data_IF_203812981317
#
_entry.id   IF_203812981317
#
_cell.length_a   1.000
_cell.length_b   1.000
_cell.length_c   1.000
_cell.angle_alpha   90.00
_cell.angle_beta   90.00
_cell.angle_gamma   90.00
#
_symmetry.space_group_name_H-M   'P 1'
#
loop_
_entity.id
_entity.type
_entity.pdbx_description
1 polymer ?
#
# COMPACT_ATOMS: atom_id res chain seq x y z
N UNK A 1 28.13 -17.22 -3.77
CA UNK A 1 27.65 -16.72 -5.02
C UNK A 1 25.97 -15.56 -4.54
N UNK A 2 25.88 -14.39 -4.76
CA UNK A 2 24.76 -13.94 -4.38
C UNK A 2 23.61 -14.53 -5.06
N UNK A 3 22.30 -14.43 -4.59
CA UNK A 3 21.25 -14.80 -5.33
C UNK A 3 20.08 -14.08 -5.57
N UNK A 4 20.90 -12.51 -6.43
CA UNK A 4 20.18 -11.66 -7.01
C UNK A 4 19.07 -11.60 -7.48
N UNK A 5 17.47 -11.06 -7.25
CA UNK A 5 16.32 -11.32 -7.68
C UNK A 5 15.39 -9.81 -7.89
N UNK A 6 15.98 -8.81 -7.84
CA UNK A 6 15.43 -7.76 -8.21
C UNK A 6 16.54 -6.79 -8.12
N UNK A 7 16.40 -5.70 -8.24
CA UNK A 7 17.33 -4.19 -8.43
C UNK A 7 16.44 -2.78 -8.84
N UNK A 8 17.13 -1.79 -7.73
CA UNK A 8 16.52 -0.42 -8.07
C UNK A 8 17.21 0.49 -8.17
N UNK A 9 17.08 1.72 -8.21
CA UNK A 9 18.04 2.54 -8.50
C UNK A 9 17.84 3.96 -7.94
N UNK A 10 18.03 5.20 -7.02
CA UNK A 10 17.88 5.84 -6.42
C UNK A 10 17.49 7.17 -7.42
N UNK A 11 16.49 7.80 -7.25
CA UNK A 11 16.05 8.87 -8.49
C UNK A 11 17.22 9.79 -8.94
N UNK A 12 18.65 10.06 -8.13
CA UNK A 12 19.66 10.33 -8.36
C UNK A 12 20.61 9.93 -9.20
N UNK A 13 20.30 8.48 -9.27
CA UNK A 13 21.20 7.76 -9.57
C UNK A 13 22.59 7.57 -9.04
N UNK A 14 22.54 7.86 -7.58
CA UNK A 14 23.85 7.74 -7.02
C UNK A 14 23.60 6.40 -5.68
N UNK A 15 22.96 5.73 -5.88
CA UNK A 15 22.61 4.39 -5.55
C UNK A 15 21.97 3.45 -5.85
N UNK A 16 22.63 2.59 -5.99
CA UNK A 16 22.35 1.25 -6.64
C UNK A 16 22.01 0.15 -5.70
N UNK A 17 20.91 -0.65 -5.58
CA UNK A 17 19.91 -1.57 -4.98
C UNK A 17 20.01 -2.76 -5.00
N UNK A 18 20.41 -4.28 -4.99
CA UNK A 18 19.44 -5.17 -5.38
C UNK A 18 19.23 -6.38 -3.77
N UNK A 19 18.28 -6.73 -4.22
CA UNK A 19 17.91 -7.72 -3.33
C UNK A 19 18.40 -9.35 -3.48
N UNK A 20 19.00 -9.82 -2.34
CA UNK A 20 19.44 -10.82 -1.74
C UNK A 20 18.70 -12.32 -1.19
N UNK A 21 17.51 -13.33 -2.01
CA UNK A 21 17.10 -13.85 -1.60
C UNK A 21 18.19 -14.55 -0.46
N UNK A 22 19.16 -15.62 -0.62
CA UNK A 22 19.43 -16.72 0.07
C UNK A 22 19.79 -15.99 1.54
N UNK A 23 20.49 -15.03 1.99
CA UNK A 23 21.06 -14.02 2.79
C UNK A 23 19.28 -12.87 3.45
N UNK A 24 18.15 -12.93 2.26
CA UNK A 24 17.24 -12.05 2.83
C UNK A 24 17.84 -10.86 3.12
N UNK A 25 18.49 -10.14 2.28
CA UNK A 25 18.52 -8.63 2.25
C UNK A 25 19.21 -7.64 1.26
N UNK A 26 18.32 -6.80 1.29
CA UNK A 26 18.99 -5.86 0.25
C UNK A 26 19.91 -5.14 0.56
N UNK A 27 20.92 -5.04 -0.30
CA UNK A 27 22.25 -4.27 -0.84
C UNK A 27 21.79 -3.30 -1.34
N UNK A 28 22.66 -2.15 -0.42
CA UNK A 28 22.85 -0.74 -1.21
C UNK A 28 24.42 -0.33 -1.74
N UNK A 29 24.96 -0.02 -2.81
CA UNK A 29 25.73 0.39 -3.16
C UNK A 29 25.99 2.02 -3.35
N UNK A 30 26.89 2.83 -2.70
CA UNK A 30 26.69 4.08 -2.92
C UNK A 30 27.80 4.33 -4.13
N UNK A 31 27.49 5.30 -5.19
CA UNK A 31 28.20 5.81 -6.53
C UNK A 31 28.85 7.03 -5.91
N UNK A 32 30.25 6.99 -6.02
CA UNK A 32 30.65 8.82 -6.35
C UNK A 32 30.21 9.65 -7.54
N UNK A 33 29.67 8.80 -8.52
CA UNK A 33 29.48 9.31 -9.46
C UNK A 33 28.04 8.97 -9.65
N UNK A 34 27.38 9.64 -10.37
CA UNK A 34 25.58 8.99 -10.34
C UNK A 34 25.70 8.68 -11.84
N UNK A 35 24.90 7.12 -11.39
CA UNK A 35 25.00 6.47 -13.25
C UNK A 35 26.41 5.54 -13.07
N UNK A 36 27.33 6.02 -12.67
CA UNK A 36 29.06 5.13 -12.97
C UNK A 36 29.13 3.69 -11.92
N UNK A 37 28.38 2.98 -12.12
CA UNK A 37 29.32 1.89 -11.59
C UNK A 37 30.41 1.41 -10.97
N UNK A 38 31.29 1.89 -11.63
CA UNK A 38 33.10 1.74 -11.05
C UNK A 38 33.37 2.35 -10.48
N UNK A 39 32.78 3.81 -9.87
CA UNK A 39 32.66 4.56 -9.12
C UNK A 39 32.41 4.45 -7.61
N UNK A 40 32.09 3.32 -7.13
CA UNK A 40 31.65 2.51 -6.27
C UNK A 40 32.45 3.01 -4.63
N UNK A 41 31.80 3.51 -3.84
CA UNK A 41 32.51 4.41 -2.65
C UNK A 41 32.34 3.98 -1.61
N UNK A 42 30.95 3.13 -1.50
CA UNK A 42 30.23 2.50 0.63
C UNK A 42 29.22 1.93 -0.56
N UNK A 43 28.85 0.68 0.54
CA UNK A 43 27.79 0.00 1.01
C UNK A 43 26.91 -0.47 1.97
N UNK A 44 26.24 -0.57 1.84
CA UNK A 44 25.04 -0.82 3.32
C UNK A 44 24.05 -2.44 3.25
N UNK A 45 23.72 -2.89 3.98
CA UNK A 45 23.23 -4.29 4.07
C UNK A 45 21.43 -3.99 5.06
N UNK A 46 20.65 -4.07 4.78
CA UNK A 46 19.16 -4.20 5.35
C UNK A 46 18.81 -5.51 5.31
N UNK A 47 18.77 -5.88 6.80
CA UNK A 47 17.94 -7.78 6.66
C UNK A 47 16.88 -7.37 6.52
N UNK A 48 16.10 -8.54 5.82
CA UNK A 48 14.91 -8.77 5.84
C UNK A 48 13.81 -9.94 6.09
N UNK A 49 14.38 -9.68 7.72
CA UNK A 49 14.54 -11.24 8.02
C UNK A 49 13.23 -11.81 8.13
N UNK A 50 11.87 -11.30 7.86
CA UNK A 50 10.93 -11.59 8.37
C UNK A 50 9.90 -11.99 6.85
N UNK A 51 10.88 -11.75 5.62
CA UNK A 51 10.41 -12.87 4.79
C UNK A 51 11.51 -14.27 4.46
N UNK A 52 10.76 -15.00 3.65
CA UNK A 52 11.21 -16.43 3.04
C UNK A 52 11.74 -16.53 1.60
N UNK A 53 11.39 -16.01 0.74
CA UNK A 53 12.04 -15.78 -0.34
C UNK A 53 11.35 -14.92 -0.87
N UNK A 54 12.63 -13.42 -0.86
CA UNK A 54 12.05 -12.46 -1.21
C UNK A 54 12.57 -12.21 -3.04
N UNK A 55 11.53 -11.89 -3.49
CA UNK A 55 11.67 -11.64 -5.31
C UNK A 55 11.76 -10.66 -5.72
N UNK A 56 10.91 -9.89 -5.14
CA UNK A 56 10.98 -8.46 -6.02
C UNK A 56 10.65 -7.39 -4.95
N UNK A 57 11.28 -5.93 -5.49
CA UNK A 57 11.87 -4.67 -4.54
C UNK A 57 11.17 -3.31 -5.30
N UNK A 58 10.96 -2.63 -4.81
CA UNK A 58 10.53 -1.09 -4.89
C UNK A 58 10.76 -0.16 -3.94
N UNK A 59 10.91 1.49 -4.68
CA UNK A 59 10.94 2.07 -3.45
C UNK A 59 9.33 3.27 -4.29
N UNK A 60 8.96 3.74 -3.23
CA UNK A 60 8.27 5.46 -3.44
C UNK A 60 8.75 6.29 -3.96
N UNK A 61 8.39 7.46 -4.75
CA UNK A 61 9.17 8.32 -5.36
C UNK A 61 9.78 9.48 -5.03
N UNK A 62 9.35 9.46 -3.50
CA UNK A 62 10.49 9.88 -2.94
C UNK A 62 11.32 9.46 -1.79
N UNK A 63 11.82 8.09 -1.91
CA UNK A 63 12.78 7.23 -1.73
C UNK A 63 12.22 7.06 -0.08
N UNK A 64 11.31 7.60 0.35
CA UNK A 64 10.95 7.08 2.12
C UNK A 64 10.25 5.82 2.34
N UNK A 65 9.71 5.19 1.21
CA UNK A 65 9.25 3.63 1.66
C UNK A 65 10.58 2.67 0.71
N UNK A 66 10.55 1.36 1.35
CA UNK A 66 10.79 0.36 0.57
C UNK A 66 9.59 -0.87 0.49
N UNK A 67 9.78 -1.54 -0.95
CA UNK A 67 8.76 -2.79 -0.64
C UNK A 67 9.06 -3.94 -0.57
N UNK A 68 8.88 -4.92 -0.48
CA UNK A 68 9.75 -6.24 -0.70
C UNK A 68 8.65 -6.95 -0.60
N UNK A 69 8.80 -8.27 -1.98
CA UNK A 69 7.54 -8.95 -2.52
C UNK A 69 8.05 -10.20 -2.07
N UNK A 70 7.24 -11.04 -1.00
CA UNK A 70 7.77 -12.74 -0.69
C UNK A 70 6.84 -13.40 -1.10
N UNK A 71 7.23 -14.22 -2.11
CA UNK A 71 6.40 -15.75 -2.68
C UNK A 71 6.12 -16.67 -1.67
N UNK A 72 6.97 -17.08 -0.81
CA UNK A 72 6.01 -18.24 0.58
C UNK A 72 5.24 -17.60 0.77
N UNK A 73 5.78 -16.22 1.63
CA UNK A 73 3.96 -15.59 2.46
C UNK A 73 2.93 -15.29 1.66
N UNK A 74 3.41 -14.84 0.31
CA UNK A 74 2.15 -14.08 -0.50
C UNK A 74 2.25 -12.58 0.05
N UNK A 75 2.95 -12.42 0.26
CA UNK A 75 2.88 -10.88 0.78
C UNK A 75 4.05 -9.60 0.22
N UNK A 76 3.78 -9.01 0.89
CA UNK A 76 4.46 -7.06 0.49
C UNK A 76 4.75 -6.45 1.50
N UNK A 77 5.71 -6.66 2.04
CA UNK A 77 6.27 -5.92 3.52
C UNK A 77 6.62 -4.69 2.78
N UNK A 78 6.58 -3.42 3.95
CA UNK A 78 6.58 -2.29 3.50
C UNK A 78 7.56 -2.06 4.79
N UNK A 79 8.85 -1.14 4.32
CA UNK A 79 9.63 -0.47 5.40
C UNK A 79 9.45 0.80 5.30
N UNK A 80 9.77 1.95 6.13
CA UNK A 80 10.13 3.53 6.26
C UNK A 80 11.54 3.71 6.40
N UNK A 81 11.96 4.75 5.49
CA UNK A 81 13.56 5.24 5.82
C UNK A 81 13.31 6.70 6.23
N UNK A 82 14.09 6.74 7.13
CA UNK A 82 13.94 8.05 7.97
C UNK A 82 14.79 8.97 6.92
N UNK A 83 15.70 8.69 6.05
CA UNK A 83 16.59 9.40 5.43
C UNK A 83 16.26 8.61 3.38
N UNK A 84 15.74 9.42 2.50
CA UNK A 84 15.17 8.86 1.82
C UNK A 84 16.56 8.26 0.94
N UNK A 85 16.18 7.14 0.23
CA UNK A 85 17.11 6.42 -0.45
C UNK A 85 18.32 6.14 0.36
N UNK A 86 18.21 5.57 1.94
CA UNK A 86 19.51 5.28 2.35
C UNK A 86 18.92 4.33 3.43
N UNK A 87 19.38 3.13 2.97
CA UNK A 87 19.02 1.72 4.06
C UNK A 87 20.46 1.53 4.67
N UNK A 88 21.41 2.25 5.33
CA UNK A 88 22.26 2.26 5.63
C UNK A 88 21.75 2.63 7.51
N UNK A 89 20.95 2.97 7.94
CA UNK A 89 20.56 4.00 9.04
C UNK A 89 19.12 3.84 8.69
N UNK A 90 18.32 3.87 10.21
CA UNK A 90 16.68 4.50 10.64
C UNK A 90 15.94 4.02 9.55
N UNK A 91 15.96 2.49 9.30
CA UNK A 91 14.77 1.94 8.61
C UNK A 91 14.13 0.95 9.35
N UNK A 92 12.52 0.52 9.63
CA UNK A 92 11.35 0.18 10.25
C UNK A 92 10.95 -0.65 9.09
N UNK A 93 10.49 -1.93 9.36
CA UNK A 93 9.17 -1.90 9.61
C UNK A 93 8.04 -1.94 9.98
N UNK A 94 7.54 -0.80 9.08
CA UNK A 94 5.63 -0.61 8.90
C UNK A 94 4.61 -1.89 8.95
N UNK A 95 4.68 -3.09 8.27
CA UNK A 95 4.15 -3.74 8.40
C UNK A 95 4.31 -4.44 7.27
N UNK A 96 2.86 -5.58 6.69
CA UNK A 96 3.27 -6.22 5.21
C UNK A 96 1.38 -6.04 4.93
N UNK A 97 1.68 -6.80 3.80
CA UNK A 97 0.14 -6.91 3.62
C UNK A 97 -0.21 -8.52 2.94
N UNK A 98 -1.18 -9.13 3.19
CA UNK A 98 -0.96 -10.84 2.87
C UNK A 98 -2.02 -10.56 1.21
N UNK A 99 -1.21 -11.21 0.11
CA UNK A 99 -2.20 -11.26 -1.40
C UNK A 99 -2.88 -12.20 -1.12
N UNK A 100 -4.68 -11.79 -1.52
CA UNK A 100 -5.87 -12.69 -1.21
C UNK A 100 -6.12 -13.92 -2.29
N UNK A 101 -5.20 -13.80 -3.02
CA UNK A 101 -5.25 -15.58 -4.49
C UNK A 101 -3.45 -15.33 -4.13
N UNK A 102 -3.12 -17.02 -5.10
CA UNK A 102 -1.81 -17.62 -5.00
C UNK A 102 -0.93 -16.91 -5.80
N UNK A 103 -0.40 -15.53 -5.36
CA UNK A 103 -0.11 -13.95 -6.20
C UNK A 103 1.59 -14.17 -5.85
N UNK A 104 2.62 -15.22 -6.68
CA UNK A 104 3.85 -14.60 -6.40
C UNK A 104 4.43 -13.44 -6.87
N UNK A 105 4.34 -12.91 -5.98
CA UNK A 105 4.84 -11.07 -6.41
C UNK A 105 6.47 -10.83 -7.04
N UNK A 106 6.85 -11.45 -8.02
CA UNK A 106 7.88 -11.34 -8.86
C UNK A 106 8.10 -10.10 -9.07
N UNK A 107 6.99 -8.94 -9.35
CA UNK A 107 7.73 -7.67 -9.97
C UNK A 107 6.70 -6.34 -9.15
N UNK A 108 7.13 -5.44 -8.61
CA UNK A 108 6.08 -4.44 -7.89
C UNK A 108 6.54 -3.42 -8.72
N UNK A 109 5.32 -2.51 -9.08
CA UNK A 109 5.88 -1.21 -9.67
C UNK A 109 4.71 -0.47 -9.54
N UNK A 110 4.44 1.13 -8.79
CA UNK A 110 3.19 2.18 -8.52
C UNK A 110 3.45 3.14 -9.55
N UNK A 111 2.28 3.01 -9.83
CA UNK A 111 1.87 4.25 -11.09
C UNK A 111 0.71 5.19 -10.49
N UNK A 112 0.32 6.17 -11.02
CA UNK A 112 -0.42 7.31 -10.79
C UNK A 112 0.04 7.83 -9.55
N UNK A 113 1.45 8.32 -9.30
CA UNK A 113 1.66 8.89 -7.92
C UNK A 113 1.82 8.27 -6.46
N UNK A 114 1.85 7.01 -6.98
CA UNK A 114 1.49 5.69 -5.77
C UNK A 114 0.42 5.30 -5.51
N UNK A 115 -0.12 5.69 -6.24
CA UNK A 115 -2.61 5.22 -5.53
C UNK A 115 -2.37 3.85 -6.14
N UNK A 116 -1.92 3.48 -7.47
CA UNK A 116 -1.91 1.93 -8.22
C UNK A 116 -0.61 1.48 -8.20
N UNK A 117 -0.33 -0.09 -7.31
CA UNK A 117 0.52 -1.00 -7.40
C UNK A 117 0.35 -2.10 -8.20
N UNK A 118 0.75 -2.42 -9.16
CA UNK A 118 0.94 -3.45 -10.45
C UNK A 118 1.83 -4.63 -9.38
N UNK A 119 1.35 -5.69 -9.83
CA UNK A 119 2.14 -6.82 -9.54
C UNK A 119 2.19 -8.22 -10.53
N UNK A 120 3.81 -8.39 -10.89
CA UNK A 120 3.61 -9.37 -11.67
C UNK A 120 3.46 -10.35 -10.99
N UNK A 121 2.58 -11.59 -11.09
CA UNK A 121 2.22 -12.38 -10.52
C UNK A 121 2.94 -13.56 -11.83
N UNK A 122 3.93 -14.42 -11.37
CA UNK A 122 4.71 -15.65 -11.86
C UNK A 122 2.90 -16.60 -11.97
N UNK A 123 2.91 -17.05 -10.77
CA UNK A 123 2.36 -18.29 -10.82
C UNK A 123 0.81 -18.13 -11.48
N UNK A 124 -0.21 -16.70 -11.61
CA UNK A 124 -1.02 -16.49 -12.34
C UNK A 124 -0.47 -16.01 -14.06
N UNK A 125 0.93 -16.23 -14.57
CA UNK A 125 1.21 -15.08 -15.37
C UNK A 125 0.18 -13.90 -15.85
N UNK A 126 -0.21 -13.76 -14.70
CA UNK A 126 -0.82 -11.97 -14.56
C UNK A 126 -0.61 -10.91 -14.30
N UNK A 127 -0.43 -9.41 -14.18
CA UNK A 127 -0.57 -8.08 -13.62
C UNK A 127 -1.71 -7.94 -12.93
N UNK A 128 -1.76 -7.98 -11.30
CA UNK A 128 -2.57 -7.54 -10.61
C UNK A 128 -2.51 -6.04 -10.44
N UNK A 129 -3.58 -5.57 -10.26
CA UNK A 129 -3.60 -4.16 -10.14
C UNK A 129 -4.42 -4.01 -8.79
N UNK A 130 -3.63 -3.14 -7.87
CA UNK A 130 -4.28 -2.87 -6.40
C UNK A 130 -4.38 -1.38 -6.35
N UNK A 131 -5.37 -0.92 -5.73
CA UNK A 131 -5.91 0.22 -5.57
C UNK A 131 -5.16 0.71 -4.42
N UNK A 132 -4.42 1.87 -3.68
CA UNK A 132 -3.88 2.72 -2.60
C UNK A 132 -4.72 3.34 -2.19
N UNK A 133 -5.05 3.20 -0.87
CA UNK A 133 -6.15 4.31 -0.01
C UNK A 133 -5.35 5.57 -0.22
N UNK A 134 -3.72 5.32 -0.05
CA UNK A 134 -2.93 6.38 0.31
C UNK A 134 -1.69 6.23 -0.54
N UNK A 135 -1.11 7.47 -1.02
CA UNK A 135 -0.53 7.03 -2.46
C UNK A 135 0.84 6.48 -1.41
N UNK A 136 1.47 5.26 -1.97
CA UNK A 136 2.83 3.71 -1.68
C UNK A 136 2.31 3.95 -0.27
N UNK A 137 1.10 3.92 -0.03
CA UNK A 137 1.15 2.78 1.45
C UNK A 137 -0.04 1.70 1.03
N UNK A 138 0.76 0.77 2.04
CA UNK A 138 0.29 -0.69 1.60
C UNK A 138 -0.92 -1.11 3.38
N UNK A 139 -0.13 -0.20 4.42
CA UNK A 139 -1.03 -1.11 5.47
C UNK A 139 -2.45 -0.13 5.93
N UNK A 140 -2.82 0.58 4.85
CA UNK A 140 -3.95 1.41 4.70
C UNK A 140 -4.77 0.53 3.66
N UNK A 141 -4.94 -0.35 3.29
CA UNK A 141 -5.06 -1.19 2.25
C UNK A 141 -6.74 -1.66 3.15
N UNK A 142 -7.89 -0.70 3.29
CA UNK A 142 -8.90 -1.46 3.87
C UNK A 142 -9.49 -1.91 1.88
N UNK A 143 -10.40 -2.64 2.06
CA UNK A 143 -10.98 -3.03 1.01
C UNK A 143 -12.60 -2.10 1.20
N UNK A 144 -12.75 -1.61 2.62
CA UNK A 144 -13.93 -0.67 2.92
C UNK A 144 -13.32 0.61 3.55
N UNK A 145 -13.44 1.51 2.43
CA UNK A 145 -13.59 2.94 2.81
C UNK A 145 -14.42 3.62 3.55
N UNK A 146 -13.52 3.85 4.79
CA UNK A 146 -14.18 4.30 5.75
C UNK A 146 -13.72 5.96 5.69
N UNK A 147 -14.17 6.62 6.36
CA UNK A 147 -14.29 8.26 6.67
C UNK A 147 -15.45 8.95 7.34
N UNK A 148 -15.01 10.30 7.53
CA UNK A 148 -16.05 11.35 8.16
C UNK A 148 -16.64 12.28 7.68
N UNK A 149 -17.48 11.71 7.08
CA UNK A 149 -18.31 13.03 5.94
C UNK A 149 -18.63 14.34 7.22
N UNK A 150 -17.86 15.00 8.30
CA UNK A 150 -18.72 16.07 8.80
C UNK A 150 -16.89 16.46 9.14
N UNK A 151 -15.95 16.16 8.70
CA UNK A 151 -14.65 16.41 9.41
C UNK A 151 -14.24 17.94 9.22
N UNK A 152 -14.44 18.16 7.43
CA UNK A 152 -14.25 19.37 6.82
C UNK A 152 -15.44 20.68 7.09
N UNK A 153 -16.38 20.29 7.87
CA UNK A 153 -17.96 20.90 7.98
C UNK A 153 -17.83 21.57 9.34
N UNK A 154 -18.60 22.61 9.53
CA UNK A 154 -18.02 24.53 10.50
C UNK A 154 -19.31 23.92 11.24
N UNK A 155 -19.57 23.88 12.47
CA UNK A 155 -20.63 24.14 13.31
C UNK A 155 -19.96 23.12 14.46
N UNK A 156 -21.00 23.20 15.97
CA UNK A 156 -21.07 22.58 16.58
C UNK A 156 -22.40 21.66 16.77
N UNK A 157 -21.64 20.46 17.35
CA UNK A 157 -22.44 19.34 17.36
C UNK A 157 -23.22 18.80 16.42
N UNK A 158 -22.38 18.87 15.08
CA UNK A 158 -22.48 18.19 13.69
C UNK A 158 -23.30 16.57 14.04
N UNK A 159 -24.22 16.40 13.20
CA UNK A 159 -24.54 14.49 13.46
C UNK A 159 -25.46 14.66 12.12
N UNK A 160 -25.31 13.49 11.05
CA UNK A 160 -25.97 13.07 10.05
C UNK A 160 -26.79 12.54 10.56
N UNK A 161 -28.41 13.00 9.96
CA UNK A 161 -29.68 12.32 10.17
C UNK A 161 -30.45 11.29 9.51
N UNK A 162 -29.69 11.83 8.12
CA UNK A 162 -30.54 10.63 7.20
C UNK A 162 -29.30 10.37 5.90
N UNK A 163 -29.78 9.21 4.84
CA UNK A 163 -29.03 9.12 4.08
C UNK A 163 -29.97 8.38 2.88
N UNK A 164 -29.52 8.73 1.71
CA UNK A 164 -30.70 7.41 0.73
C UNK A 164 -29.63 7.73 -0.41
N UNK A 165 -29.80 6.69 -1.13
CA UNK A 165 -29.41 6.58 -2.33
C UNK A 165 -30.04 7.42 -3.80
N UNK A 166 -29.22 8.29 -4.55
CA UNK A 166 -30.29 9.05 -5.80
C UNK A 166 -31.59 8.24 -6.02
N UNK A 167 -32.98 9.30 -5.64
CA UNK A 167 -34.23 8.95 -6.28
C UNK A 167 -34.76 7.95 -5.60
N UNK A 168 -33.86 8.06 -4.25
CA UNK A 168 -34.66 7.38 -3.22
C UNK A 168 -35.20 7.46 -2.19
N UNK A 169 -36.06 7.20 -1.24
CA UNK A 169 -36.52 7.72 0.08
C UNK A 169 -35.19 7.90 1.04
N UNK A 170 -35.00 8.78 1.86
CA UNK A 170 -34.32 9.00 3.24
C UNK A 170 -34.21 7.98 3.98
N UNK A 171 -33.61 7.27 4.84
CA UNK A 171 -33.65 6.50 6.09
C UNK A 171 -33.01 7.24 6.96
N UNK A 172 -33.81 7.65 8.22
CA UNK A 172 -33.11 8.15 9.23
C UNK A 172 -31.83 7.40 10.01
N UNK A 173 -30.59 8.23 9.74
CA UNK A 173 -29.55 7.64 10.67
C UNK A 173 -30.02 7.43 12.50
N UNK A 174 -29.32 6.26 13.24
CA UNK A 174 -29.86 6.20 13.91
C UNK A 174 -29.03 7.13 15.37
N UNK A 175 -29.66 7.70 16.33
CA UNK A 175 -29.08 9.04 16.82
C UNK A 175 -27.94 7.97 17.63
N UNK A 176 -26.52 9.18 17.96
CA UNK A 176 -25.63 8.58 18.98
C UNK A 176 -25.00 6.62 17.88
N UNK A 177 -24.85 6.83 17.38
CA UNK A 177 -24.57 5.90 16.37
C UNK A 177 -23.35 6.05 15.66
N UNK A 178 -21.85 5.29 15.29
CA UNK A 178 -20.71 5.21 14.40
C UNK A 178 -21.09 4.19 13.50
N UNK A 179 -20.28 4.19 12.83
CA UNK A 179 -20.41 2.89 11.29
C UNK A 179 -20.14 1.55 11.62
N UNK A 180 -19.43 1.44 13.13
CA UNK A 180 -19.21 0.30 13.23
C UNK A 180 -19.99 -0.40 14.72
N UNK A 181 -20.78 0.69 15.10
CA UNK A 181 -21.06 0.77 16.39
C UNK A 181 -23.25 1.22 15.88
N UNK A 182 -23.83 0.87 15.85
CA UNK A 182 -25.49 0.76 15.21
C UNK A 182 -25.61 1.54 14.19
N UNK A 183 -24.60 1.46 13.10
CA UNK A 183 -24.54 2.35 11.83
C UNK A 183 -25.92 1.56 11.53
N UNK A 184 -26.24 3.09 10.21
CA UNK A 184 -27.26 2.73 9.32
C UNK A 184 -26.95 2.52 7.70
N UNK A 185 -26.84 1.22 7.19
CA UNK A 185 -26.63 1.02 5.92
C UNK A 185 -28.00 1.63 5.00
N UNK A 186 -26.85 1.40 3.78
CA UNK A 186 -27.99 1.63 2.24
C UNK A 186 -26.98 1.23 1.40
N UNK A 187 -27.72 0.17 0.34
CA UNK A 187 -27.31 -0.80 -0.86
C UNK A 187 -27.30 0.87 -1.82
N UNK A 188 -26.35 0.72 -2.78
CA UNK A 188 -26.46 1.39 -3.85
C UNK A 188 -26.31 0.47 -4.98
N UNK A 189 -25.84 0.80 -6.26
CA UNK A 189 -25.68 0.50 -7.52
C UNK A 189 -23.93 -0.50 -7.53
N UNK A 190 -23.17 0.09 -6.85
CA UNK A 190 -21.65 -0.19 -6.84
C UNK A 190 -21.43 -0.43 -5.54
N UNK A 191 -22.25 -0.60 -4.37
CA UNK A 191 -21.80 -1.04 -3.15
C UNK A 191 -22.81 -0.47 -1.79
N UNK A 192 -22.39 -0.89 -1.03
CA UNK A 192 -23.24 -0.68 0.42
C UNK A 192 -22.25 0.42 1.42
N UNK A 193 -23.42 1.58 1.54
CA UNK A 193 -22.44 2.52 2.38
C UNK A 193 -23.42 1.95 3.89
N UNK A 194 -22.61 1.69 4.73
CA UNK A 194 -22.61 2.05 6.28
C UNK A 194 -22.10 3.76 7.19
N UNK A 195 -23.00 4.38 7.56
CA UNK A 195 -22.71 5.61 7.88
C UNK A 195 -23.46 5.69 9.91
N UNK A 196 -22.59 6.54 10.27
CA UNK A 196 -23.01 6.42 12.13
C UNK A 196 -23.59 8.64 12.18
N UNK A 197 -24.42 8.37 13.41
CA UNK A 197 -24.62 9.62 13.26
C UNK A 197 -23.25 11.03 13.83
N UNK A 198 -22.23 10.28 13.88
CA UNK A 198 -21.23 10.95 14.66
C UNK A 198 -20.05 11.29 12.95
N UNK A 199 -20.73 10.67 11.89
CA UNK A 199 -20.15 10.85 10.92
C UNK A 199 -19.59 10.24 10.10
N UNK A 200 -19.22 9.18 10.79
CA UNK A 200 -18.10 8.24 10.91
C UNK A 200 -18.42 7.36 9.68
N UNK A 201 -17.77 6.79 8.69
CA UNK A 201 -18.84 5.76 7.10
C UNK A 201 -17.47 4.59 7.28
N UNK A 202 -18.40 4.01 6.51
CA UNK A 202 -17.23 2.67 5.70
C UNK A 202 -18.52 2.38 4.24
N UNK A 203 -17.91 2.15 3.84
CA UNK A 203 -17.91 1.84 2.20
C UNK A 203 -17.52 0.61 1.58
N UNK A 204 -18.45 -0.33 1.45
CA UNK A 204 -18.02 -1.91 0.71
C UNK A 204 -18.39 -1.81 -0.85
N UNK A 205 -17.52 -1.99 -1.45
CA UNK A 205 -17.85 -1.78 -2.86
C UNK A 205 -18.19 -3.36 -3.22
N UNK A 206 -19.46 -3.44 -4.45
CA UNK A 206 -19.81 -4.17 -4.93
C UNK A 206 -19.17 -4.38 -6.53
N UNK A 207 -17.81 -4.99 -6.07
CA UNK A 207 -16.50 -5.35 -7.29
C UNK A 207 -17.38 -5.97 -8.91
N UNK A 208 -18.79 -6.77 -8.73
CA UNK A 208 -19.35 -7.32 -9.64
C UNK A 208 -20.13 -5.89 -10.49
N UNK A 209 -20.15 -5.09 -9.70
CA UNK A 209 -21.25 -4.37 -10.70
C UNK A 209 -20.01 -3.32 -10.59
N UNK A 210 -18.57 -2.83 -10.19
CA UNK A 210 -17.67 -1.45 -10.27
C UNK A 210 -17.29 -2.74 -11.72
N UNK A 211 -17.19 -3.04 -11.98
CA UNK A 211 -16.38 -3.98 -13.66
C UNK A 211 -17.17 -4.16 -14.71
N UNK A 212 -18.30 -3.65 -14.62
CA UNK A 212 -19.60 -3.57 -15.52
C UNK A 212 -19.81 -2.55 -16.09
#
# INVERSE_FOLDING_TARGET
>A
LYNVKSLAVSSDGTKFYFLEDNAREVRQITFATAYDVTSSASSATLSISATSHPRSLAFSDNGKKLFVGDTTGERIYQYNLTTAWDISSGVSQDGYITLTTTIDPFGIVFTHGGTKMLILDEAGETVDVHSLKSPFNLIDIDDEHDGDVLLDDTGSSLTVTQIAVTGSSNSAVASSSSYNSNGTSKTGTYGTLTIGADGSYTYAADQSAADA
#
